data_IF_626193209539
#
_entry.id   IF_626193209539
#
_cell.length_a   1.000
_cell.length_b   1.000
_cell.length_c   1.000
_cell.angle_alpha   90.00
_cell.angle_beta   90.00
_cell.angle_gamma   90.00
#
_symmetry.space_group_name_H-M   'P 1'
#
loop_
_entity.id
_entity.type
_entity.pdbx_description
1 polymer ?
#
# COMPACT_ATOMS: atom_id res chain seq x y z
N UNK A 1 -23.14 10.49 -29.08
CA UNK A 1 -24.31 10.04 -27.90
C UNK A 1 -24.16 10.29 -26.60
N UNK A 2 -24.22 9.97 -25.56
CA UNK A 2 -23.89 10.17 -24.08
C UNK A 2 -23.78 9.07 -23.71
N UNK A 3 -22.69 8.29 -22.95
CA UNK A 3 -22.69 7.28 -22.02
C UNK A 3 -22.82 7.43 -20.82
N UNK A 4 -23.52 6.57 -19.76
CA UNK A 4 -23.06 6.19 -18.19
C UNK A 4 -21.38 6.13 -17.89
N UNK A 5 -20.95 7.04 -17.37
CA UNK A 5 -19.67 6.95 -16.85
C UNK A 5 -19.56 7.56 -15.66
N UNK A 6 -18.20 7.50 -14.67
CA UNK A 6 -18.27 7.23 -13.34
C UNK A 6 -16.98 7.77 -13.29
N UNK A 7 -16.13 8.89 -14.06
CA UNK A 7 -15.27 9.75 -14.00
C UNK A 7 -15.61 11.04 -14.30
N UNK A 8 -17.33 11.53 -14.83
CA UNK A 8 -17.36 12.41 -14.70
C UNK A 8 -18.11 12.96 -13.96
N UNK A 9 -18.93 14.14 -13.44
CA UNK A 9 -19.59 14.70 -12.17
C UNK A 9 -20.74 14.55 -13.02
N UNK A 10 -21.92 14.16 -12.79
CA UNK A 10 -23.41 14.32 -13.16
C UNK A 10 -23.38 12.94 -13.91
N UNK A 11 -22.13 11.93 -14.48
CA UNK A 11 -22.45 10.38 -14.62
C UNK A 11 -22.67 10.54 -15.80
N UNK A 12 -22.24 11.49 -16.62
CA UNK A 12 -22.64 11.10 -17.92
C UNK A 12 -21.81 11.81 -19.33
N UNK A 13 -21.11 11.23 -19.99
CA UNK A 13 -19.53 11.62 -21.13
C UNK A 13 -19.85 11.25 -22.56
N UNK A 14 -19.64 12.18 -23.36
CA UNK A 14 -19.31 11.35 -24.99
C UNK A 14 -18.17 11.33 -24.78
N UNK A 15 -17.76 10.17 -25.52
CA UNK A 15 -16.50 9.57 -25.99
C UNK A 15 -16.04 10.40 -27.28
N UNK A 16 -14.88 10.98 -27.49
CA UNK A 16 -14.47 11.61 -28.52
C UNK A 16 -12.93 11.17 -29.33
N UNK A 17 -12.62 10.27 -28.34
CA UNK A 17 -11.71 9.17 -28.57
C UNK A 17 -11.60 7.89 -28.50
N UNK A 18 -11.90 6.73 -28.92
CA UNK A 18 -11.42 5.19 -28.34
C UNK A 18 -10.13 4.84 -27.71
N UNK A 19 -10.25 3.84 -27.57
CA UNK A 19 -9.08 3.01 -26.84
C UNK A 19 -8.36 2.72 -28.40
N UNK A 20 -6.84 2.74 -28.31
CA UNK A 20 -6.52 2.02 -29.50
C UNK A 20 -4.83 1.56 -29.49
N UNK A 21 -5.26 -0.20 -28.67
CA UNK A 21 -3.80 -0.44 -28.00
C UNK A 21 -2.48 0.16 -29.03
N UNK A 22 -1.33 0.64 -28.17
CA UNK A 22 -0.38 1.16 -28.81
C UNK A 22 -0.23 2.27 -29.30
N UNK A 23 -1.23 3.15 -29.65
CA UNK A 23 -1.27 4.59 -30.47
C UNK A 23 -2.29 5.25 -29.44
N UNK A 24 -3.58 5.00 -29.14
CA UNK A 24 -4.19 5.92 -27.99
C UNK A 24 -4.54 4.76 -26.69
N UNK A 25 -3.33 4.93 -25.47
CA UNK A 25 -3.92 3.88 -24.62
C UNK A 25 -4.67 4.05 -23.57
N UNK A 26 -5.90 4.83 -23.57
CA UNK A 26 -6.95 5.19 -22.76
C UNK A 26 -8.32 5.49 -23.92
N UNK A 27 -9.44 5.91 -23.01
CA UNK A 27 -10.30 7.23 -24.00
C UNK A 27 -10.55 8.61 -23.83
N UNK A 28 -10.65 9.45 -24.54
CA UNK A 28 -10.31 10.85 -24.26
C UNK A 28 -12.67 10.48 -24.21
N UNK A 29 -12.40 11.90 -22.98
CA UNK A 29 -14.06 12.05 -22.90
C UNK A 29 -14.27 12.99 -22.56
N UNK A 30 -15.31 13.82 -23.00
CA UNK A 30 -15.82 15.15 -22.46
C UNK A 30 -17.52 15.38 -21.52
N UNK A 31 -17.75 16.21 -21.02
CA UNK A 31 -19.01 15.76 -20.04
C UNK A 31 -20.39 15.76 -21.40
N UNK A 32 -21.34 15.34 -21.30
CA UNK A 32 -22.41 15.01 -21.58
C UNK A 32 -23.01 16.96 -22.24
N UNK A 33 -23.26 16.52 -23.98
CA UNK A 33 -23.37 17.44 -24.80
C UNK A 33 -22.06 18.93 -24.94
N UNK A 34 -21.06 17.59 -24.34
CA UNK A 34 -19.59 18.15 -25.01
C UNK A 34 -19.26 19.37 -24.11
N UNK A 35 -19.57 18.83 -22.87
CA UNK A 35 -19.17 20.53 -21.47
C UNK A 35 -17.75 19.84 -20.89
N UNK A 36 -17.33 21.13 -20.47
CA UNK A 36 -16.25 20.79 -19.49
C UNK A 36 -16.86 20.42 -18.24
N UNK A 37 -16.32 19.80 -17.34
CA UNK A 37 -16.88 19.14 -15.76
C UNK A 37 -15.76 18.90 -15.14
N UNK A 38 -15.86 18.52 -13.62
CA UNK A 38 -15.13 17.85 -12.70
C UNK A 38 -15.13 16.24 -13.29
N UNK A 39 -13.89 15.86 -12.88
CA UNK A 39 -13.25 14.98 -13.32
C UNK A 39 -13.49 14.03 -11.65
N UNK A 40 -13.67 12.79 -11.60
CA UNK A 40 -14.09 12.17 -9.99
C UNK A 40 -13.62 11.02 -10.31
N UNK A 41 -13.62 10.18 -8.69
CA UNK A 41 -12.78 8.98 -8.80
C UNK A 41 -13.59 8.04 -8.71
N UNK A 42 -13.29 7.37 -9.76
CA UNK A 42 -14.21 6.20 -10.40
C UNK A 42 -14.19 5.22 -9.23
N UNK A 43 -13.42 5.41 -8.11
CA UNK A 43 -13.64 4.00 -7.34
C UNK A 43 -12.90 4.21 -6.14
N UNK A 44 -13.02 3.40 -4.69
CA UNK A 44 -12.26 4.19 -3.82
C UNK A 44 -10.99 3.90 -4.27
N UNK A 45 -10.03 4.46 -3.52
CA UNK A 45 -8.54 4.24 -3.74
C UNK A 45 -7.52 5.40 -3.00
N UNK A 46 -6.50 5.14 -2.93
CA UNK A 46 -5.03 6.11 -2.74
C UNK A 46 -4.30 6.68 -3.94
N UNK A 47 -3.99 7.82 -3.47
CA UNK A 47 -3.57 8.58 -5.03
C UNK A 47 -2.49 9.02 -4.68
N UNK A 48 -1.74 7.96 -6.20
CA UNK A 48 -0.42 7.68 -5.76
C UNK A 48 0.73 8.69 -6.78
N UNK A 49 -0.22 9.25 -7.81
CA UNK A 49 0.73 10.59 -8.37
C UNK A 49 -0.01 11.49 -9.23
N UNK A 50 0.38 13.01 -9.00
CA UNK A 50 -0.44 14.12 -9.18
C UNK A 50 0.78 14.91 -9.61
N UNK A 51 0.16 15.55 -10.88
CA UNK A 51 0.77 16.63 -11.32
C UNK A 51 0.04 18.22 -11.46
N UNK A 52 -0.33 19.28 -10.86
CA UNK A 52 -0.68 20.60 -11.18
C UNK A 52 -0.14 21.67 -11.51
N UNK A 53 0.65 21.84 -11.91
CA UNK A 53 1.33 22.79 -12.70
C UNK A 53 2.09 23.27 -13.69
N UNK A 54 1.20 22.39 -14.71
CA UNK A 54 1.58 22.16 -15.92
C UNK A 54 0.48 23.15 -16.74
N UNK A 55 0.69 24.55 -17.10
CA UNK A 55 -0.61 26.01 -17.56
C UNK A 55 -0.37 25.39 -19.46
N UNK A 56 0.15 24.47 -20.04
CA UNK A 56 -0.27 24.18 -21.21
C UNK A 56 0.58 23.19 -22.55
N UNK A 57 0.36 23.35 -23.21
CA UNK A 57 1.11 22.14 -24.23
C UNK A 57 2.15 21.99 -24.20
N UNK A 58 2.24 20.62 -23.68
CA UNK A 58 3.86 19.89 -23.63
C UNK A 58 3.84 18.66 -24.14
N UNK A 59 4.93 18.69 -24.77
CA UNK A 59 4.97 16.99 -25.75
C UNK A 59 5.26 16.10 -24.91
N UNK A 60 4.55 14.65 -25.44
CA UNK A 60 4.47 13.40 -24.98
C UNK A 60 4.26 13.40 -23.11
N UNK A 61 3.44 15.04 -22.92
CA UNK A 61 2.89 14.93 -21.51
C UNK A 61 1.39 14.85 -21.24
N UNK A 62 1.04 13.82 -19.87
CA UNK A 62 -0.17 14.46 -19.38
C UNK A 62 -0.51 15.53 -19.14
N UNK A 63 -0.08 16.47 -19.17
CA UNK A 63 -0.07 17.81 -18.39
C UNK A 63 -0.88 17.50 -16.80
N UNK A 64 -1.37 17.91 -16.60
CA UNK A 64 -1.83 17.86 -15.23
C UNK A 64 -2.24 16.63 -15.15
N UNK A 65 -2.44 15.83 -13.87
CA UNK A 65 -3.22 15.09 -13.81
C UNK A 65 -3.01 14.26 -12.20
N UNK A 66 -3.87 13.24 -12.28
CA UNK A 66 -3.92 12.27 -10.78
C UNK A 66 -3.94 11.02 -11.21
N UNK A 67 -3.35 10.29 -10.66
CA UNK A 67 -3.27 8.67 -10.83
C UNK A 67 -3.48 7.93 -9.71
N UNK A 68 -4.87 7.05 -9.57
CA UNK A 68 -5.03 6.32 -8.21
C UNK A 68 -4.62 5.16 -7.86
N UNK A 69 -4.67 4.79 -7.24
CA UNK A 69 -4.48 3.20 -6.89
C UNK A 69 -5.47 2.60 -6.24
N UNK A 70 -6.21 1.74 -6.69
CA UNK A 70 -7.40 0.97 -6.09
C UNK A 70 -7.16 -0.29 -4.80
N UNK A 71 -7.98 -0.67 -4.38
CA UNK A 71 -8.20 -1.71 -3.59
C UNK A 71 -7.81 -3.54 -4.10
N UNK A 72 -8.31 -3.16 -5.57
CA UNK A 72 -8.36 -4.35 -6.24
C UNK A 72 -6.58 -4.80 -7.38
N UNK A 73 -6.09 -3.69 -6.70
CA UNK A 73 -4.48 -3.44 -7.33
C UNK A 73 -4.67 -2.51 -8.75
N UNK A 74 -5.56 -2.69 -9.23
CA UNK A 74 -6.00 -1.58 -10.36
C UNK A 74 -5.90 -0.29 -10.26
N UNK A 75 -5.25 0.46 -11.62
CA UNK A 75 -5.07 1.85 -11.62
C UNK A 75 -5.91 2.31 -12.45
N UNK A 76 -6.58 3.75 -12.49
CA UNK A 76 -6.89 4.79 -12.86
C UNK A 76 -6.28 6.00 -13.02
N UNK A 77 -5.87 6.57 -14.38
CA UNK A 77 -5.00 7.68 -14.45
C UNK A 77 -6.13 8.86 -15.26
N UNK A 78 -6.37 9.82 -14.97
CA UNK A 78 -7.17 11.07 -15.11
C UNK A 78 -5.71 12.48 -15.84
N UNK A 79 -5.91 12.58 -17.07
CA UNK A 79 -4.78 13.43 -17.32
C UNK A 79 -5.71 14.89 -18.57
N UNK A 80 -4.83 16.31 -18.74
CA UNK A 80 -4.95 16.96 -19.41
C UNK A 80 -5.68 17.89 -18.41
N UNK A 81 -5.70 17.87 -16.88
CA UNK A 81 -6.71 18.85 -16.17
C UNK A 81 -6.23 20.14 -16.62
N UNK A 82 -7.12 20.68 -15.88
CA UNK A 82 -6.85 22.51 -15.83
C UNK A 82 -5.53 22.94 -14.84
N UNK A 83 -5.01 23.82 -15.40
CA UNK A 83 -4.07 24.68 -14.40
C UNK A 83 -4.08 24.95 -12.59
N UNK A 84 -3.99 24.14 -11.91
CA UNK A 84 -3.85 24.32 -10.26
C UNK A 84 -5.53 23.78 -10.12
N UNK A 85 -6.27 23.03 -10.81
CA UNK A 85 -7.56 22.22 -10.05
C UNK A 85 -7.49 20.94 -9.53
N UNK A 86 -6.63 20.14 -9.54
CA UNK A 86 -5.92 19.05 -8.39
C UNK A 86 -6.39 19.61 -7.19
N UNK A 87 -7.54 18.62 -6.72
CA UNK A 87 -7.72 18.59 -5.35
C UNK A 87 -7.17 18.04 -4.46
N UNK A 88 -6.48 16.84 -5.09
CA UNK A 88 -5.50 15.97 -4.02
C UNK A 88 -4.75 15.85 -4.73
N UNK A 89 -3.66 15.08 -3.01
CA UNK A 89 -2.37 15.16 -2.88
C UNK A 89 -2.16 13.72 -3.17
N UNK A 90 -0.49 13.08 -3.20
CA UNK A 90 -0.03 11.69 -2.96
C UNK A 90 -0.30 11.54 -1.52
N UNK A 91 -1.02 9.83 -1.10
CA UNK A 91 -0.88 9.63 -0.47
C UNK A 91 -2.65 9.68 0.17
N UNK A 92 -3.40 10.50 -0.48
CA UNK A 92 -5.01 10.87 -0.11
C UNK A 92 -5.85 9.61 -0.36
N UNK A 93 -6.63 9.18 0.36
CA UNK A 93 -7.64 8.59 0.44
C UNK A 93 -8.68 9.53 -0.48
N UNK A 94 -9.17 8.50 -1.56
CA UNK A 94 -10.48 9.38 -2.29
C UNK A 94 -11.79 8.32 -2.36
N UNK A 95 -13.07 8.48 -1.92
CA UNK A 95 -14.00 7.79 -2.22
C UNK A 95 -14.38 7.75 -3.86
N UNK A 96 -15.05 7.17 -4.54
CA UNK A 96 -15.94 6.89 -5.71
C UNK A 96 -16.99 7.69 -5.98
N UNK A 97 -16.53 8.92 -7.26
CA UNK A 97 -17.17 10.05 -7.40
C UNK A 97 -16.54 11.41 -6.13
N UNK A 98 -15.73 11.12 -5.73
CA UNK A 98 -15.11 12.14 -4.95
C UNK A 98 -14.44 13.32 -6.43
N UNK A 99 -14.73 14.42 -6.19
CA UNK A 99 -13.99 15.18 -6.73
C UNK A 99 -12.23 15.62 -6.96
N UNK A 100 -11.87 15.25 -8.16
CA UNK A 100 -10.49 15.41 -7.97
C UNK A 100 -9.38 16.09 -9.01
N UNK A 101 -9.95 16.44 -10.07
CA UNK A 101 -9.51 17.32 -11.19
C UNK A 101 -10.65 18.50 -12.06
N UNK A 102 -10.69 19.20 -12.65
CA UNK A 102 -11.20 19.90 -13.70
C UNK A 102 -10.76 19.62 -14.94
N UNK A 103 -11.47 19.49 -15.68
CA UNK A 103 -10.96 18.82 -17.25
C UNK A 103 -10.67 19.84 -18.13
N UNK A 104 -9.46 20.16 -18.59
CA UNK A 104 -8.40 21.05 -19.18
C UNK A 104 -8.09 20.55 -20.34
N UNK A 105 -6.72 21.24 -20.91
CA UNK A 105 -6.03 21.40 -21.96
C UNK A 105 -4.84 21.13 -21.64
N UNK A 106 -4.33 20.55 -21.28
CA UNK A 106 -3.00 21.03 -20.63
C UNK A 106 -2.17 19.91 -20.80
N UNK A 107 -0.77 19.73 -21.28
CA UNK A 107 -0.15 18.45 -21.85
C UNK A 107 0.20 18.64 -23.20
N UNK A 108 0.13 17.27 -23.89
CA UNK A 108 -0.04 16.50 -25.18
C UNK A 108 -1.39 16.37 -25.54
N UNK A 109 -2.12 17.75 -25.65
CA UNK A 109 -3.56 17.95 -26.04
C UNK A 109 -4.02 19.08 -26.81
N UNK A 110 -5.22 18.55 -27.60
CA UNK A 110 -5.39 19.49 -28.83
C UNK A 110 -6.60 20.00 -28.58
N UNK A 111 -7.24 19.77 -27.53
CA UNK A 111 -8.60 20.35 -27.29
C UNK A 111 -9.09 20.04 -25.85
N UNK A 112 -10.02 20.90 -24.66
CA UNK A 112 -10.27 20.13 -23.36
C UNK A 112 -10.82 19.09 -23.67
N UNK A 113 -10.55 18.06 -22.56
CA UNK A 113 -10.94 16.76 -22.65
C UNK A 113 -10.28 16.00 -21.33
N UNK A 114 -11.17 15.31 -20.97
CA UNK A 114 -10.82 13.77 -20.09
C UNK A 114 -9.89 12.78 -20.73
N UNK A 115 -8.30 12.96 -20.61
CA UNK A 115 -8.19 11.62 -21.00
C UNK A 115 -7.87 10.67 -19.81
N UNK A 116 -8.55 8.83 -20.16
CA UNK A 116 -8.76 8.60 -19.23
C UNK A 116 -8.05 7.03 -19.54
N UNK A 117 -7.37 6.63 -18.58
CA UNK A 117 -6.41 5.07 -18.75
C UNK A 117 -7.10 3.89 -17.26
N UNK A 118 -7.54 3.03 -17.92
CA UNK A 118 -7.17 1.91 -16.85
C UNK A 118 -5.95 1.02 -16.77
N UNK A 119 -5.50 0.49 -15.64
CA UNK A 119 -4.35 -0.41 -15.86
C UNK A 119 -4.47 -1.45 -14.65
N UNK A 120 -3.39 -2.37 -15.06
CA UNK A 120 -3.81 -3.78 -14.08
C UNK A 120 -2.75 -2.89 -13.07
N UNK A 121 -2.70 -4.26 -12.20
CA UNK A 121 -1.84 -4.07 -11.08
C UNK A 121 -0.49 -4.40 -11.37
N UNK A 122 -0.07 -4.80 -12.99
CA UNK A 122 1.62 -4.49 -13.42
C UNK A 122 1.44 -3.30 -14.33
N UNK A 123 0.79 -2.43 -13.90
CA UNK A 123 0.54 -1.07 -14.54
C UNK A 123 0.66 -1.57 -16.02
N UNK A 124 0.14 -1.60 -16.35
CA UNK A 124 -0.15 -2.39 -17.95
C UNK A 124 -1.50 -1.66 -18.56
N UNK A 125 -1.72 -0.64 -19.58
CA UNK A 125 -2.90 -0.22 -19.79
C UNK A 125 -3.52 -1.04 -20.93
N UNK A 126 -5.08 -1.50 -20.02
CA UNK A 126 -5.99 -2.08 -21.10
C UNK A 126 -7.34 -0.78 -21.44
N UNK A 127 -8.04 -1.04 -22.44
CA UNK A 127 -9.50 -0.44 -22.60
C UNK A 127 -10.37 -0.31 -21.59
N UNK A 128 -10.14 1.13 -21.33
CA UNK A 128 -11.10 1.44 -20.32
C UNK A 128 -12.62 1.63 -20.81
N UNK A 129 -12.72 1.39 -21.80
CA UNK A 129 -14.37 1.33 -22.51
C UNK A 129 -15.45 0.64 -21.36
N UNK A 130 -15.09 -0.63 -20.72
CA UNK A 130 -16.29 -1.87 -20.44
C UNK A 130 -16.31 -1.14 -19.12
N UNK A 131 -15.27 -0.37 -18.55
CA UNK A 131 -15.45 -0.06 -17.26
C UNK A 131 -15.57 1.36 -16.57
N UNK A 132 -16.55 2.43 -17.84
CA UNK A 132 -16.77 3.55 -17.33
C UNK A 132 -18.07 3.42 -17.22
N UNK A 133 -18.55 2.83 -16.26
CA UNK A 133 -20.04 2.61 -15.50
C UNK A 133 -20.23 1.25 -14.83
N UNK A 134 -19.12 0.45 -15.12
CA UNK A 134 -18.72 -1.13 -14.31
C UNK A 134 -17.96 -0.53 -13.36
N UNK A 135 -17.66 -1.85 -12.48
CA UNK A 135 -16.75 -1.69 -11.33
C UNK A 135 -15.37 -2.24 -12.49
N UNK A 136 -14.27 -1.88 -11.86
CA UNK A 136 -13.00 -2.58 -12.50
C UNK A 136 -12.96 -3.90 -12.02
N UNK A 137 -12.14 -4.68 -13.17
CA UNK A 137 -12.26 -6.50 -12.93
C UNK A 137 -11.84 -6.41 -11.72
N UNK A 138 -12.37 -7.39 -10.81
CA UNK A 138 -12.00 -7.92 -9.77
C UNK A 138 -10.80 -9.05 -10.20
N UNK A 139 -9.89 -8.20 -10.45
CA UNK A 139 -8.57 -9.11 -10.12
C UNK A 139 -9.35 -9.79 -8.58
N UNK A 140 -9.28 -11.12 -8.27
CA UNK A 140 -8.80 -11.62 -7.20
C UNK A 140 -7.97 -11.34 -6.58
N UNK A 141 -7.55 -10.35 -5.91
CA UNK A 141 -6.22 -9.72 -5.36
C UNK A 141 -5.14 -10.93 -5.47
N UNK A 142 -4.38 -11.27 -5.86
CA UNK A 142 -3.92 -12.56 -5.64
C UNK A 142 -4.05 -13.10 -4.35
N UNK A 143 -4.35 -14.13 -4.42
CA UNK A 143 -4.72 -14.80 -2.73
C UNK A 143 -3.72 -14.79 -2.36
N UNK A 144 -2.96 -14.11 -1.33
CA UNK A 144 -1.61 -13.85 -0.91
C UNK A 144 -1.32 -15.18 -0.55
N UNK A 145 -0.73 -15.44 -1.48
CA UNK A 145 0.25 -17.30 -1.00
C UNK A 145 0.89 -16.92 0.03
N UNK A 146 -0.10 -17.11 1.37
CA UNK A 146 -0.35 -16.69 2.69
C UNK A 146 1.40 -17.58 3.19
N UNK A 147 2.59 -16.76 3.09
CA UNK A 147 3.90 -17.32 3.32
C UNK A 147 3.88 -18.10 5.17
N UNK A 148 3.15 -17.67 5.77
CA UNK A 148 3.16 -17.62 7.23
C UNK A 148 1.69 -18.23 7.70
N UNK A 149 1.52 -19.26 8.49
CA UNK A 149 0.85 -19.82 9.83
C UNK A 149 0.15 -19.21 10.76
N UNK A 150 -0.99 -19.35 11.34
CA UNK A 150 -1.33 -19.22 12.28
C UNK A 150 -0.60 -20.20 13.72
N UNK A 151 -0.15 -19.32 14.62
CA UNK A 151 1.16 -20.28 15.68
C UNK A 151 2.62 -19.55 14.41
N UNK A 152 2.84 -19.72 13.75
CA UNK A 152 4.10 -19.03 13.27
C UNK A 152 4.84 -17.81 14.07
N UNK A 153 5.93 -17.76 14.79
CA UNK A 153 6.92 -16.73 15.41
C UNK A 153 7.38 -16.13 14.41
N UNK A 154 7.35 -14.88 14.15
CA UNK A 154 8.01 -13.91 13.40
C UNK A 154 8.61 -12.74 13.56
N UNK A 155 9.96 -12.46 13.28
CA UNK A 155 10.67 -11.26 13.42
C UNK A 155 9.83 -9.85 12.16
N UNK A 156 9.75 -8.77 12.64
CA UNK A 156 9.37 -7.94 11.79
C UNK A 156 9.98 -6.69 12.13
N UNK A 157 9.91 -5.78 11.52
CA UNK A 157 10.13 -4.17 11.00
C UNK A 157 9.41 -3.35 10.82
N UNK A 158 7.73 -3.79 10.54
CA UNK A 158 7.11 -2.83 10.41
C UNK A 158 5.90 -3.28 10.93
N UNK A 159 4.68 -2.63 11.44
CA UNK A 159 3.57 -2.80 11.89
C UNK A 159 2.45 -1.95 11.66
N UNK A 160 1.28 -1.83 11.41
CA UNK A 160 0.12 -2.07 10.77
C UNK A 160 -1.09 -1.59 12.09
N UNK A 161 -2.03 -0.45 12.04
CA UNK A 161 -2.94 -0.39 13.44
C UNK A 161 -4.04 -0.94 12.81
N UNK A 162 -4.04 -1.02 11.63
CA UNK A 162 -5.42 -2.13 11.11
C UNK A 162 -5.06 -3.32 9.97
N UNK A 163 -5.80 -4.29 9.61
CA UNK A 163 -5.93 -4.66 8.19
C UNK A 163 -5.65 -4.07 6.84
N UNK A 164 -5.85 -2.86 7.26
CA UNK A 164 -6.55 -2.17 6.02
C UNK A 164 -5.76 -0.67 6.09
N UNK A 165 -5.00 -0.40 7.04
CA UNK A 165 -3.89 0.45 6.82
C UNK A 165 -2.71 0.74 6.32
N UNK A 166 -2.48 1.63 6.11
CA UNK A 166 -1.14 2.27 4.58
C UNK A 166 0.00 2.37 5.36
N UNK A 167 -0.26 3.04 6.80
CA UNK A 167 0.70 3.53 7.44
C UNK A 167 2.00 2.73 8.28
N UNK A 168 3.02 2.33 7.83
CA UNK A 168 3.60 1.53 8.28
C UNK A 168 4.14 2.61 9.41
N UNK A 169 4.13 1.57 10.17
CA UNK A 169 4.61 2.27 11.92
C UNK A 169 6.14 1.32 12.34
N UNK A 170 6.93 2.23 13.06
CA UNK A 170 7.90 1.13 13.19
C UNK A 170 7.33 0.47 15.16
N UNK A 171 7.61 -0.86 15.17
CA UNK A 171 6.83 -1.94 16.16
C UNK A 171 7.53 -1.37 17.32
N UNK A 172 6.99 -1.85 18.59
CA UNK A 172 7.38 -1.34 19.24
C UNK A 172 8.65 -2.55 19.97
N UNK A 173 8.61 -3.74 19.62
CA UNK A 173 8.73 -5.36 19.66
C UNK A 173 9.05 -5.30 17.88
N UNK A 174 10.18 -6.38 18.24
CA UNK A 174 10.57 -7.02 17.03
C UNK A 174 10.35 -7.88 16.50
N UNK A 175 9.60 -8.88 17.10
CA UNK A 175 8.60 -9.94 16.98
C UNK A 175 7.46 -10.34 17.26
N UNK A 176 6.41 -11.44 16.91
CA UNK A 176 5.94 -11.61 17.50
C UNK A 176 4.63 -13.05 16.80
N UNK A 177 3.71 -13.34 17.59
CA UNK A 177 3.19 -14.71 17.19
C UNK A 177 2.28 -14.75 16.56
N UNK A 178 1.72 -15.19 14.72
CA UNK A 178 0.54 -14.90 14.03
C UNK A 178 -0.88 -15.67 14.65
N UNK A 179 -1.42 -14.84 15.33
CA UNK A 179 -2.55 -15.27 15.96
C UNK A 179 -3.83 -15.40 15.40
N UNK A 180 -4.14 -14.66 14.36
CA UNK A 180 -5.37 -14.53 12.96
C UNK A 180 -4.05 -14.01 11.51
N UNK A 181 -5.23 -14.72 10.43
CA UNK A 181 -5.04 -14.02 9.49
C UNK A 181 -6.14 -14.24 8.79
N UNK A 182 -6.58 -13.08 8.18
CA UNK A 182 -7.50 -12.59 7.15
C UNK A 182 -7.56 -11.90 5.77
N UNK A 183 -8.31 -12.47 4.51
CA UNK A 183 -7.57 -11.91 3.46
C UNK A 183 -7.58 -10.07 3.21
N UNK A 184 -6.75 -9.18 3.36
CA UNK A 184 -6.50 -8.13 3.64
C UNK A 184 -5.17 -7.46 3.02
N UNK A 185 -4.91 -6.38 2.93
CA UNK A 185 -3.61 -5.88 2.34
C UNK A 185 -2.13 -6.51 3.82
N UNK A 186 -2.75 -5.84 5.31
CA UNK A 186 -1.95 -6.82 5.62
C UNK A 186 -2.92 -7.56 6.73
N UNK A 187 -2.57 -9.17 6.32
CA UNK A 187 -3.54 -10.20 6.58
C UNK A 187 -2.84 -10.99 7.74
N UNK A 188 -2.09 -10.39 8.43
CA UNK A 188 -1.47 -11.36 9.66
C UNK A 188 -1.66 -10.41 11.23
N UNK A 189 -2.32 -10.68 11.61
CA UNK A 189 -2.46 -10.25 13.26
C UNK A 189 -1.69 -10.92 14.34
N UNK A 190 -0.99 -9.79 14.91
CA UNK A 190 -0.12 -10.76 15.62
C UNK A 190 -0.50 -10.45 16.99
N UNK A 191 -0.34 -11.37 17.89
CA UNK A 191 -0.11 -11.60 19.47
C UNK A 191 -1.91 -11.11 20.02
N UNK A 192 -2.69 -11.57 19.23
CA UNK A 192 -3.88 -10.94 19.47
C UNK A 192 -4.45 -9.77 19.42
N UNK A 193 -3.80 -8.75 18.61
CA UNK A 193 -3.77 -7.28 18.57
C UNK A 193 -2.80 -6.42 19.38
N UNK A 194 -2.31 -7.42 19.80
CA UNK A 194 -1.03 -6.23 21.08
C UNK A 194 0.05 -6.02 20.36
N UNK A 195 0.20 -6.08 19.36
CA UNK A 195 1.53 -5.48 18.08
C UNK A 195 0.90 -5.09 17.52
N UNK A 196 -0.29 -5.20 16.68
CA UNK A 196 -0.83 -4.78 15.63
C UNK A 196 -0.76 -5.62 14.31
N UNK A 197 -1.04 -5.20 12.91
CA UNK A 197 -1.27 -6.12 12.00
C UNK A 197 -0.02 -5.94 11.00
N UNK A 198 0.65 -6.91 10.53
CA UNK A 198 1.97 -7.02 9.48
C UNK A 198 0.76 -7.95 8.19
N UNK A 199 2.33 -7.27 7.16
CA UNK A 199 2.48 -8.06 5.67
C UNK A 199 3.76 -8.81 5.70
N UNK A 200 3.87 -9.40 4.28
CA UNK A 200 5.01 -10.45 3.93
C UNK A 200 6.22 -9.47 3.95
N UNK A 201 5.35 -7.83 3.60
CA UNK A 201 7.21 -7.10 3.73
C UNK A 201 7.42 -6.22 4.97
N UNK A 202 6.80 -6.43 5.75
CA UNK A 202 7.01 -6.67 7.51
C UNK A 202 7.50 -7.51 8.32
N UNK A 203 7.96 -8.58 7.16
CA UNK A 203 8.41 -9.96 8.11
C UNK A 203 9.51 -10.38 7.30
N UNK A 204 10.57 -10.37 8.37
CA UNK A 204 11.71 -10.31 7.99
C UNK A 204 12.28 -11.82 8.15
N UNK A 205 11.59 -12.57 8.92
CA UNK A 205 12.17 -13.70 9.08
C UNK A 205 11.01 -14.83 10.22
N UNK A 206 11.73 -15.74 10.62
CA UNK A 206 10.75 -16.90 11.15
C UNK A 206 11.74 -16.17 12.82
N UNK A 207 10.82 -16.49 13.92
CA UNK A 207 11.20 -16.15 15.13
C UNK A 207 11.89 -17.31 15.86
N UNK A 208 12.92 -18.01 16.14
CA UNK A 208 12.89 -18.96 16.93
C UNK A 208 13.26 -18.38 18.51
N UNK A 209 11.87 -18.61 19.14
CA UNK A 209 12.12 -18.70 20.54
C UNK A 209 13.07 -20.04 20.94
N UNK A 210 13.66 -21.26 20.75
CA UNK A 210 14.04 -22.14 21.29
C UNK A 210 15.48 -21.78 21.19
N UNK A 211 15.93 -20.91 19.70
CA UNK A 211 17.29 -20.42 19.82
C UNK A 211 17.62 -18.84 20.30
N UNK A 212 16.87 -18.22 21.01
CA UNK A 212 16.46 -17.14 21.90
C UNK A 212 16.49 -17.51 23.43
N UNK A 213 16.44 -18.86 24.00
CA UNK A 213 16.30 -19.30 25.02
C UNK A 213 17.57 -19.83 25.26
N UNK A 214 18.31 -20.62 24.46
CA UNK A 214 19.36 -20.81 24.07
C UNK A 214 20.89 -19.76 24.50
N UNK A 215 20.02 -18.78 23.88
CA UNK A 215 21.44 -17.74 23.63
C UNK A 215 21.41 -17.11 24.92
N UNK A 216 20.38 -17.05 25.94
CA UNK A 216 19.95 -16.18 27.08
C UNK A 216 20.84 -17.38 28.22
N UNK A 217 20.19 -18.79 27.96
CA UNK A 217 20.93 -19.66 29.03
C UNK A 217 22.41 -19.37 28.48
N UNK A 218 23.14 -19.57 27.62
CA UNK A 218 24.63 -19.76 27.25
C UNK A 218 25.09 -18.14 27.96
N UNK A 219 24.55 -17.10 27.91
CA UNK A 219 24.31 -15.41 27.98
C UNK A 219 24.89 -15.81 29.86
N UNK A 220 23.78 -15.91 30.55
CA UNK A 220 23.32 -16.08 31.89
C UNK A 220 24.35 -17.10 32.56
N UNK A 221 24.94 -18.35 31.99
CA UNK A 221 26.66 -19.02 32.17
C UNK A 221 27.91 -18.89 31.82
N UNK A 222 27.79 -17.15 31.17
CA UNK A 222 28.94 -16.35 31.09
C UNK A 222 29.82 -16.70 29.67
N UNK A 223 29.54 -18.12 28.52
CA UNK A 223 29.61 -18.18 27.14
C UNK A 223 30.07 -17.11 26.21
N UNK A 224 29.50 -16.08 26.38
CA UNK A 224 29.51 -15.16 25.46
C UNK A 224 30.22 -13.75 26.47
N UNK A 225 31.19 -13.95 27.37
CA UNK A 225 31.78 -12.52 27.95
C UNK A 225 31.10 -11.77 28.56
N UNK A 226 31.55 -10.51 28.75
CA UNK A 226 31.07 -9.53 29.16
C UNK A 226 31.30 -8.40 28.51
N UNK A 227 30.21 -7.55 28.91
CA UNK A 227 30.33 -5.95 28.00
C UNK A 227 30.51 -6.12 26.48
N UNK A 228 31.39 -5.12 26.41
CA UNK A 228 31.61 -4.74 24.40
C UNK A 228 31.82 -7.03 24.01
N UNK A 229 32.76 -7.30 24.81
CA UNK A 229 32.82 -8.96 24.21
C UNK A 229 31.22 -9.13 24.34
N UNK A 230 30.84 -9.60 24.76
CA UNK A 230 28.87 -10.15 24.60
C UNK A 230 28.52 -9.36 23.52
N UNK A 231 28.33 -7.80 23.25
CA UNK A 231 27.66 -7.01 22.69
C UNK A 231 28.34 -7.39 21.20
N UNK A 232 29.75 -8.02 21.18
CA UNK A 232 30.14 -8.32 19.52
C UNK A 232 29.79 -9.46 19.46
N UNK A 233 29.93 -10.75 19.89
CA UNK A 233 29.36 -11.78 20.13
C UNK A 233 28.35 -11.95 19.54
N UNK A 234 27.25 -11.85 20.48
CA UNK A 234 25.96 -12.02 20.36
C UNK A 234 25.19 -10.97 19.18
N UNK A 235 26.29 -9.95 18.26
CA UNK A 235 25.84 -8.85 17.05
C UNK A 235 24.57 -8.59 17.63
N UNK A 236 23.22 -8.43 16.37
CA UNK A 236 22.34 -8.17 15.99
C UNK A 236 21.10 -7.94 16.94
N UNK A 237 21.19 -9.63 17.94
CA UNK A 237 20.57 -10.31 18.87
C UNK A 237 21.01 -9.63 20.49
N UNK A 238 22.29 -8.84 20.39
CA UNK A 238 22.36 -8.50 22.05
C UNK A 238 21.20 -7.96 22.43
N UNK A 239 20.33 -6.73 22.25
CA UNK A 239 19.93 -6.00 22.79
C UNK A 239 18.49 -7.05 23.41
N UNK A 240 18.32 -8.17 22.59
CA UNK A 240 17.08 -9.06 22.79
C UNK A 240 17.48 -9.61 23.78
N UNK A 241 18.78 -10.26 23.26
CA UNK A 241 18.90 -11.62 24.89
C UNK A 241 19.58 -10.43 25.94
N UNK A 242 19.82 -9.81 26.01
CA UNK A 242 20.79 -8.74 27.22
C UNK A 242 18.89 -8.23 28.16
N UNK A 243 18.33 -7.90 27.08
CA UNK A 243 16.63 -7.59 28.00
C UNK A 243 16.55 -9.06 28.67
N UNK A 244 15.97 -10.42 28.12
CA UNK A 244 15.77 -11.55 28.59
C UNK A 244 17.10 -11.78 29.98
N UNK A 245 18.07 -11.54 29.71
CA UNK A 245 19.18 -12.15 31.02
C UNK A 245 18.89 -11.34 32.07
N UNK A 246 18.51 -10.06 31.90
CA UNK A 246 17.98 -9.11 32.56
C UNK A 246 16.77 -9.51 33.64
N UNK A 247 15.52 -9.62 32.72
CA UNK A 247 14.19 -10.28 33.06
C UNK A 247 14.61 -11.59 34.28
N UNK A 248 15.29 -12.36 33.24
CA UNK A 248 16.05 -13.74 34.48
C UNK A 248 15.91 -13.32 35.64
N UNK A 249 17.07 -12.31 35.98
CA UNK A 249 17.54 -11.84 36.93
C UNK A 249 16.91 -10.97 37.75
N UNK A 250 15.74 -9.96 37.39
CA UNK A 250 14.92 -9.76 38.42
C UNK A 250 13.81 -10.69 38.93
N UNK A 251 13.99 -11.39 37.99
CA UNK A 251 12.41 -12.58 38.64
C UNK A 251 13.21 -14.00 39.34
N UNK A 252 14.75 -13.76 39.61
CA UNK A 252 15.30 -15.13 40.16
C UNK A 252 15.10 -16.47 39.58
N UNK A 253 15.05 -16.32 38.41
CA UNK A 253 15.45 -17.40 37.42
C UNK A 253 16.61 -17.60 36.54
N UNK A 254 17.55 -17.64 37.43
CA UNK A 254 19.00 -17.70 36.87
C UNK A 254 19.48 -19.15 37.08
N UNK A 255 19.20 -20.34 37.58
CA UNK A 255 19.30 -21.63 37.38
C UNK A 255 19.41 -22.26 35.91
N UNK A 256 20.10 -22.82 35.40
CA UNK A 256 19.57 -23.20 33.63
C UNK A 256 18.59 -23.88 33.61
N UNK A 257 17.58 -24.34 34.56
CA UNK A 257 16.51 -25.38 34.21
C UNK A 257 15.17 -23.89 34.61
N UNK A 258 15.53 -23.19 35.09
CA UNK A 258 14.44 -22.07 35.54
C UNK A 258 14.57 -20.90 34.51
N UNK A 259 15.35 -20.90 33.59
CA UNK A 259 15.66 -19.81 33.17
C UNK A 259 14.36 -19.86 31.83
N UNK A 260 13.72 -18.85 31.74
CA UNK A 260 12.56 -18.44 30.77
C UNK A 260 12.83 -17.35 29.67
N UNK A 261 12.26 -17.31 28.48
CA UNK A 261 11.79 -16.11 27.64
C UNK A 261 9.95 -15.30 28.28
N UNK A 262 10.62 -13.94 28.76
CA UNK A 262 9.37 -13.38 29.05
C UNK A 262 8.77 -12.50 27.92
#
# INVERSE_FOLDING_TARGET
MSVKCRIIEGGLCEITQEYKKNYHNGIDVVGAGYTLAWEVAHSDGVVVATRNNCTGFEDGSYGNYVKIKHDDGYYTLYAHGAYNTVQVMVGDKVHRGERIMYMGNTGMSYGAHLHFEVRTPDDVRIDPTPYLDADLPSNPAPTPTLKWNIGDNVMIDGVYVSSVSYDRLTPAVNHGKITKIIEAPNPYLLNDGKIGWVNDGCITGRYDESSLLMLVKMTIRGDFGNGEERKARLGGRYEEVQRQVNLNYANGTTSWDNIRIY
#
